data_IF_303875346328
#
_entry.id   IF_303875346328
#
_cell.length_a   1.000
_cell.length_b   1.000
_cell.length_c   1.000
_cell.angle_alpha   90.00
_cell.angle_beta   90.00
_cell.angle_gamma   90.00
#
_symmetry.space_group_name_H-M   'P 1'
#
loop_
_entity.id
_entity.type
_entity.pdbx_description
1 polymer ?
#
# COMPACT_ATOMS: atom_id res chain seq x y z
N UNK A 1 -4.09 -0.35 -8.42
CA UNK A 1 -3.95 -0.84 -6.90
C UNK A 1 -5.59 -0.77 -6.23
N UNK A 2 -6.15 0.43 -6.27
CA UNK A 2 -7.94 0.16 -6.01
C UNK A 2 -8.23 -1.29 -5.88
N UNK A 3 -8.50 -1.67 -7.28
CA UNK A 3 -9.25 -2.96 -7.68
C UNK A 3 -8.49 -4.35 -6.85
N UNK A 4 -7.00 -3.89 -6.39
CA UNK A 4 -6.52 -5.47 -5.68
C UNK A 4 -6.94 -4.82 -4.00
N UNK A 5 -7.15 -3.80 -3.72
CA UNK A 5 -7.31 -3.14 -2.34
C UNK A 5 -9.05 -4.09 -2.15
N UNK A 6 -9.66 -3.14 -3.14
CA UNK A 6 -11.55 -3.82 -3.19
C UNK A 6 -11.45 -5.39 -3.33
N UNK A 7 -10.55 -6.00 -3.72
CA UNK A 7 -10.67 -7.57 -3.80
C UNK A 7 -10.00 -8.28 -2.21
N UNK A 8 -9.70 -7.59 -1.53
CA UNK A 8 -9.27 -8.27 -0.47
C UNK A 8 -10.16 -8.89 0.48
N UNK A 9 -11.62 -8.47 0.38
CA UNK A 9 -12.73 -9.58 1.31
C UNK A 9 -13.26 -10.50 0.68
N UNK A 10 -12.52 -10.55 -0.85
CA UNK A 10 -13.32 -11.58 -2.27
C UNK A 10 -11.77 -12.63 -1.76
N UNK A 11 -11.11 -12.63 -1.50
CA UNK A 11 -9.54 -13.35 -1.77
C UNK A 11 -9.61 -14.36 0.10
N UNK A 12 -9.97 -13.70 1.07
CA UNK A 12 -9.94 -13.81 2.20
C UNK A 12 -11.04 -14.10 3.16
N UNK A 13 -11.25 -15.46 3.74
CA UNK A 13 -12.82 -15.11 4.86
C UNK A 13 -12.61 -14.00 5.57
N UNK A 14 -11.77 -14.29 6.28
CA UNK A 14 -11.69 -12.85 7.20
C UNK A 14 -11.89 -11.76 6.74
N UNK A 15 -12.82 -10.87 7.49
CA UNK A 15 -13.61 -9.62 7.22
C UNK A 15 -11.90 -8.50 7.49
N UNK A 16 -11.38 -8.32 6.92
CA UNK A 16 -10.36 -7.42 6.49
C UNK A 16 -10.73 -5.64 6.81
N UNK A 17 -9.51 -4.87 7.53
CA UNK A 17 -9.52 -3.19 8.12
C UNK A 17 -8.83 -2.53 6.80
N UNK A 18 -10.03 -2.24 6.01
CA UNK A 18 -9.44 -1.13 4.89
C UNK A 18 -8.48 0.12 5.18
N UNK A 19 -9.29 0.67 6.57
CA UNK A 19 -8.26 1.75 7.12
C UNK A 19 -7.05 1.63 7.89
N UNK A 20 -7.43 0.02 8.74
CA UNK A 20 -6.07 -0.52 8.60
C UNK A 20 -5.07 -1.03 7.52
N UNK A 21 -5.41 -1.62 6.38
CA UNK A 21 -4.86 -1.97 5.13
C UNK A 21 -4.04 -0.34 4.84
N UNK A 22 -4.90 0.65 4.29
CA UNK A 22 -4.58 1.57 3.57
C UNK A 22 -3.46 1.97 4.82
N UNK A 23 -3.37 2.81 6.04
CA UNK A 23 -2.27 3.33 6.84
C UNK A 23 -1.25 2.20 6.48
N UNK A 24 -1.41 0.95 6.91
CA UNK A 24 -0.15 0.09 6.32
C UNK A 24 0.57 0.41 5.70
N UNK A 25 0.00 0.54 4.09
CA UNK A 25 0.74 1.07 2.97
C UNK A 25 1.72 2.24 3.11
N UNK A 26 1.72 3.23 3.73
CA UNK A 26 2.24 4.22 3.58
C UNK A 26 3.05 4.51 5.63
N UNK A 27 3.44 2.99 5.65
CA UNK A 27 4.09 3.22 6.87
C UNK A 27 5.71 2.31 6.42
N UNK A 28 6.62 3.17 6.42
CA UNK A 28 7.94 2.92 6.39
C UNK A 28 8.98 2.34 7.28
N UNK A 29 8.58 2.56 8.75
CA UNK A 29 9.07 3.08 9.82
C UNK A 29 10.30 1.39 9.65
N UNK A 30 9.42 0.48 9.63
CA UNK A 30 10.02 -1.03 9.97
C UNK A 30 10.93 -0.98 8.60
N UNK A 31 10.14 -0.62 7.57
CA UNK A 31 11.10 -1.18 6.47
C UNK A 31 12.28 -0.28 6.02
N UNK A 32 12.56 0.81 6.53
CA UNK A 32 13.30 1.76 5.98
C UNK A 32 15.19 1.16 7.36
N UNK A 33 15.00 0.44 8.22
CA UNK A 33 15.95 -0.23 8.13
C UNK A 33 16.62 -1.55 8.14
N UNK A 34 15.84 -2.17 6.96
CA UNK A 34 15.44 -3.44 6.25
C UNK A 34 16.19 -3.38 4.71
N UNK A 35 17.34 -4.19 4.69
CA UNK A 35 18.56 -4.24 3.84
C UNK A 35 17.16 -4.60 2.37
N UNK A 36 17.92 -3.54 1.67
CA UNK A 36 17.05 -3.31 0.36
C UNK A 36 16.95 -4.87 -0.43
N UNK A 37 15.97 -5.35 -1.20
CA UNK A 37 15.71 -6.56 -1.71
C UNK A 37 16.36 -6.77 -2.92
N UNK A 38 16.73 -8.07 -3.41
CA UNK A 38 17.26 -8.24 -5.07
C UNK A 38 16.19 -7.73 -5.76
N UNK A 39 16.04 -6.83 -6.71
CA UNK A 39 15.65 -6.68 -7.86
C UNK A 39 15.93 -6.76 -9.16
N UNK A 40 15.41 -8.03 -9.99
CA UNK A 40 15.12 -8.31 -11.21
C UNK A 40 15.23 -7.19 -12.42
N UNK A 41 14.74 -6.00 -11.48
CA UNK A 41 14.41 -4.49 -12.22
C UNK A 41 14.41 -3.19 -11.66
N UNK A 42 14.32 -2.15 -12.44
CA UNK A 42 14.74 -1.07 -12.41
C UNK A 42 13.77 -0.61 -11.44
N UNK A 43 13.87 -0.24 -10.08
CA UNK A 43 13.20 0.92 -9.15
C UNK A 43 14.38 1.12 -8.19
N UNK A 44 13.89 1.70 -7.53
CA UNK A 44 14.89 2.33 -6.14
C UNK A 44 13.63 2.97 -5.32
N UNK A 45 14.15 2.75 -3.75
CA UNK A 45 13.53 2.36 -2.70
C UNK A 45 12.81 4.15 -2.67
N UNK A 46 13.43 4.87 -3.13
CA UNK A 46 12.47 6.35 -3.00
C UNK A 46 11.34 6.32 -4.16
N UNK A 47 11.82 5.85 -5.33
CA UNK A 47 10.46 5.48 -5.89
C UNK A 47 9.23 4.92 -5.47
N UNK A 48 9.41 3.66 -4.46
CA UNK A 48 8.18 3.04 -4.20
C UNK A 48 7.84 3.86 -3.29
N UNK A 49 8.47 4.34 -2.20
CA UNK A 49 8.24 5.30 -1.24
C UNK A 49 6.89 7.15 -2.05
N UNK A 50 7.58 7.49 -2.55
CA UNK A 50 6.72 8.29 -3.50
C UNK A 50 5.92 8.23 -3.85
N UNK A 51 5.67 7.23 -4.54
CA UNK A 51 4.30 6.37 -5.19
C UNK A 51 3.29 5.87 -4.16
N UNK A 52 3.69 5.15 -2.92
CA UNK A 52 2.72 4.99 -2.22
C UNK A 52 2.02 6.26 -1.63
N UNK A 53 3.47 6.94 -0.99
CA UNK A 53 2.48 8.54 -0.03
C UNK A 53 1.43 9.47 -1.30
N UNK A 54 1.70 8.99 -2.78
CA UNK A 54 1.08 9.84 -3.86
C UNK A 54 -0.26 9.45 -3.96
N UNK A 55 -0.44 7.63 -4.16
CA UNK A 55 -1.38 7.26 -4.60
C UNK A 55 -2.06 6.46 -3.42
N UNK A 56 -2.11 6.41 -2.25
CA UNK A 56 -2.96 5.99 -1.36
C UNK A 56 -4.15 7.01 -1.01
N UNK A 57 -3.52 8.49 -0.49
CA UNK A 57 -4.17 9.33 -0.20
C UNK A 57 -5.74 9.77 -1.09
N UNK A 58 -4.90 9.65 -2.58
CA UNK A 58 -5.79 9.56 -3.38
C UNK A 58 -7.12 8.04 -3.66
N UNK A 59 -6.79 6.99 -3.33
CA UNK A 59 -7.47 5.90 -3.20
C UNK A 59 -8.34 5.81 -1.87
N UNK A 60 -7.99 6.53 -1.03
CA UNK A 60 -8.95 6.36 0.62
C UNK A 60 -9.53 7.52 0.18
N UNK A 61 -9.02 8.67 -0.17
CA UNK A 61 -10.65 9.58 -0.92
C UNK A 61 -11.43 8.84 -1.40
N UNK A 62 -11.49 8.10 -2.52
CA UNK A 62 -12.15 7.40 -3.89
C UNK A 62 -13.02 6.39 -2.77
N UNK A 63 -12.61 5.81 -2.25
CA UNK A 63 -12.89 4.02 -1.25
C UNK A 63 -13.77 4.79 -0.03
N UNK A 64 -13.22 5.82 1.05
CA UNK A 64 -14.38 6.47 1.60
C UNK A 64 -15.20 7.75 1.34
N UNK A 65 -15.65 8.04 0.36
CA UNK A 65 -16.24 9.12 -0.20
C UNK A 65 -16.17 10.24 0.27
N UNK A 66 -15.04 10.65 0.68
CA UNK A 66 -14.32 12.09 1.44
C UNK A 66 -13.76 13.16 0.56
#
# INVERSE_FOLDING_TARGET
LKDIILNVDKQYTVRQNLTHILKSLVFFEDAENDPAPELNFKASWKEVKSFFIREVPKITKDIMKL
#
